data_IF_985223282460
#
_entry.id   IF_985223282460
#
_cell.length_a   1.000
_cell.length_b   1.000
_cell.length_c   1.000
_cell.angle_alpha   90.00
_cell.angle_beta   90.00
_cell.angle_gamma   90.00
#
_symmetry.space_group_name_H-M   'P 1'
#
loop_
_entity.id
_entity.type
_entity.pdbx_description
1 polymer ?
#
# COMPACT_ATOMS: atom_id res chain seq x y z
N UNK A 1 -2.20 22.44 -4.57
CA UNK A 1 -2.94 23.08 -3.86
C UNK A 1 -2.99 24.42 -3.48
N UNK A 2 -2.21 24.48 -2.68
CA UNK A 2 -1.66 25.85 -2.23
C UNK A 2 -0.48 26.90 -3.23
N UNK A 3 0.29 25.98 -3.26
CA UNK A 3 0.76 26.56 -4.51
C UNK A 3 0.03 26.62 -6.09
N UNK A 4 -1.21 26.01 -6.17
CA UNK A 4 -1.53 26.41 -7.61
C UNK A 4 -2.73 27.88 -7.52
N UNK A 5 -2.97 27.43 -6.49
CA UNK A 5 -3.73 28.73 -6.18
C UNK A 5 -3.10 30.27 -5.57
N UNK A 6 -1.77 30.14 -5.88
CA UNK A 6 -1.29 31.62 -5.78
C UNK A 6 -0.15 31.76 -6.86
N UNK A 7 -0.74 30.95 -8.11
CA UNK A 7 -0.32 31.32 -9.44
C UNK A 7 1.28 30.13 -9.66
N UNK A 8 1.64 29.77 -8.90
CA UNK A 8 3.20 28.86 -9.08
C UNK A 8 3.25 27.39 -8.85
N UNK A 9 1.52 26.65 -9.39
CA UNK A 9 1.75 25.18 -9.73
C UNK A 9 3.07 24.94 -10.02
N UNK A 10 3.55 23.48 -10.09
CA UNK A 10 4.43 22.86 -11.02
C UNK A 10 3.93 22.13 -11.71
N UNK A 11 4.81 21.87 -12.66
CA UNK A 11 4.70 20.74 -14.00
C UNK A 11 4.13 19.75 -13.21
N UNK A 12 4.81 19.24 -12.22
CA UNK A 12 4.70 18.05 -12.17
C UNK A 12 4.56 17.45 -10.14
N UNK A 13 3.12 16.62 -10.01
CA UNK A 13 3.73 16.39 -8.78
C UNK A 13 3.29 15.11 -8.09
N UNK A 14 4.05 14.57 -7.45
CA UNK A 14 4.08 12.94 -6.94
C UNK A 14 2.84 13.36 -5.77
N UNK A 15 1.98 12.36 -6.22
CA UNK A 15 1.00 12.18 -4.97
C UNK A 15 1.21 10.62 -4.98
N UNK A 16 1.15 10.71 -2.91
CA UNK A 16 0.47 9.09 -3.10
C UNK A 16 -0.34 8.49 -3.01
N UNK A 17 -0.17 7.47 -3.14
CA UNK A 17 -2.05 6.47 -3.84
C UNK A 17 -2.80 7.07 -2.76
N UNK A 18 -2.91 7.56 -1.64
CA UNK A 18 -3.85 7.43 -1.11
C UNK A 18 -4.43 8.97 -1.42
N UNK A 19 -3.70 9.83 -2.22
CA UNK A 19 -4.90 11.43 -2.84
C UNK A 19 -5.06 11.31 -4.08
N UNK A 20 -4.69 10.10 -4.76
CA UNK A 20 -5.43 9.92 -5.69
C UNK A 20 -7.02 10.60 -5.91
N UNK A 21 -8.10 10.01 -4.83
CA UNK A 21 -9.21 10.27 -4.71
C UNK A 21 -9.68 11.71 -4.85
N UNK A 22 -8.65 12.79 -4.44
CA UNK A 22 -8.90 13.72 -4.27
C UNK A 22 -7.95 14.88 -5.43
N UNK A 23 -6.99 13.87 -6.18
CA UNK A 23 -6.49 14.78 -7.60
C UNK A 23 -7.19 14.11 -8.28
N UNK A 24 -8.47 13.35 -8.47
CA UNK A 24 -9.69 13.38 -9.49
C UNK A 24 -10.40 13.98 -9.30
N UNK A 25 -10.79 14.37 -8.18
CA UNK A 25 -11.66 15.29 -7.90
C UNK A 25 -11.29 17.18 -8.35
N UNK A 26 -10.02 16.84 -8.32
CA UNK A 26 -9.57 18.35 -8.32
C UNK A 26 -9.34 19.11 -9.80
N UNK A 27 -10.32 18.35 -10.89
CA UNK A 27 -10.83 18.47 -12.09
C UNK A 27 -9.84 19.51 -12.64
N UNK A 28 -10.49 20.79 -13.35
CA UNK A 28 -9.48 21.09 -14.23
C UNK A 28 -7.40 22.01 -13.75
N UNK A 29 -7.60 21.65 -12.66
CA UNK A 29 -5.72 21.96 -11.83
C UNK A 29 -5.17 20.45 -12.09
N UNK A 30 -5.70 19.79 -12.93
CA UNK A 30 -5.37 18.40 -13.17
C UNK A 30 -5.40 18.17 -15.01
N UNK A 31 -4.01 18.36 -15.88
CA UNK A 31 -4.47 17.22 -16.76
C UNK A 31 -3.96 16.26 -16.69
N UNK A 32 -4.92 14.81 -17.19
CA UNK A 32 -4.65 13.79 -17.04
C UNK A 32 -3.73 13.28 -17.86
N UNK A 33 -3.05 12.19 -17.88
CA UNK A 33 -1.77 11.64 -18.43
C UNK A 33 -2.17 11.33 -20.09
N UNK A 34 -3.70 10.79 -20.08
CA UNK A 34 -4.40 10.70 -21.56
C UNK A 34 -4.62 11.95 -22.35
N UNK A 35 -5.21 12.37 -21.61
CA UNK A 35 -4.80 14.27 -22.52
C UNK A 35 -3.62 14.62 -23.11
N UNK A 36 -2.94 14.73 -22.25
CA UNK A 36 -1.37 15.41 -22.22
C UNK A 36 -1.05 13.96 -23.82
N UNK A 37 -1.12 13.03 -23.31
CA UNK A 37 -0.88 11.77 -24.60
C UNK A 37 -1.39 12.28 -25.59
N UNK A 38 -2.63 12.41 -25.75
CA UNK A 38 -3.58 13.16 -27.09
C UNK A 38 -3.12 13.98 -27.58
N UNK A 39 -2.58 15.68 -26.72
CA UNK A 39 -1.88 16.78 -27.14
C UNK A 39 -0.44 16.69 -27.29
N UNK A 40 0.23 15.89 -27.28
CA UNK A 40 1.73 15.76 -26.95
C UNK A 40 2.12 14.58 -28.20
N UNK A 41 1.77 14.04 -28.66
CA UNK A 41 2.13 12.27 -28.85
C UNK A 41 2.79 11.44 -28.19
N UNK A 42 2.75 11.61 -26.80
CA UNK A 42 3.02 10.41 -25.91
C UNK A 42 2.61 9.34 -26.05
N UNK A 43 3.13 8.14 -25.94
CA UNK A 43 2.52 6.80 -26.12
C UNK A 43 2.94 5.95 -24.79
N UNK A 44 1.77 5.81 -24.61
CA UNK A 44 1.37 5.30 -23.30
C UNK A 44 0.36 4.15 -23.28
N UNK A 45 0.85 2.61 -23.14
CA UNK A 45 -0.48 1.60 -23.07
C UNK A 45 -0.09 1.45 -22.07
N UNK A 46 -1.78 1.21 -21.42
CA UNK A 46 -2.19 0.85 -20.09
C UNK A 46 -2.08 -0.43 -19.46
N UNK A 47 -1.73 -1.66 -20.93
CA UNK A 47 -1.76 -2.79 -20.99
C UNK A 47 -0.10 -3.23 -20.34
N UNK A 48 0.85 -2.21 -20.79
CA UNK A 48 2.04 -2.59 -20.16
C UNK A 48 2.41 -2.39 -18.18
N UNK A 49 1.42 -2.46 -18.07
CA UNK A 49 1.43 -2.19 -17.00
C UNK A 49 1.06 -3.15 -16.08
N UNK A 50 1.41 -3.31 -14.39
CA UNK A 50 0.80 -4.44 -13.75
C UNK A 50 -0.64 -4.07 -13.36
N UNK A 51 -1.46 -5.23 -13.49
CA UNK A 51 -2.89 -4.78 -13.19
C UNK A 51 -3.19 -4.11 -11.97
N UNK A 52 -2.61 -4.59 -11.10
CA UNK A 52 -2.80 -3.80 -9.76
C UNK A 52 -2.67 -1.99 -9.59
N UNK A 53 -1.29 -1.79 -10.61
CA UNK A 53 -0.90 -0.32 -10.34
C UNK A 53 -2.14 0.37 -11.58
N UNK A 54 -2.25 -0.44 -12.62
CA UNK A 54 -3.02 0.05 -14.16
C UNK A 54 -4.04 0.24 -13.35
N UNK A 55 -4.71 -0.52 -12.81
CA UNK A 55 -6.10 -0.61 -12.54
C UNK A 55 -6.71 0.77 -11.43
N UNK A 56 -5.79 0.74 -10.59
CA UNK A 56 -5.49 1.91 -9.45
C UNK A 56 -5.80 3.48 -10.16
N UNK A 57 -4.32 3.55 -10.91
CA UNK A 57 -4.75 5.07 -11.53
C UNK A 57 -5.41 5.15 -12.90
N UNK A 58 -6.06 4.22 -13.45
CA UNK A 58 -6.69 4.51 -14.72
C UNK A 58 -8.21 4.65 -14.44
N UNK A 59 -9.08 5.65 -15.23
CA UNK A 59 -10.11 5.41 -15.03
C UNK A 59 -11.14 4.22 -15.27
N UNK A 60 -12.66 4.99 -15.19
CA UNK A 60 -13.34 3.70 -15.74
C UNK A 60 -13.32 2.65 -16.67
N UNK A 61 -12.87 3.56 -17.92
CA UNK A 61 -12.66 3.41 -19.29
C UNK A 61 -11.33 2.70 -19.29
N UNK A 62 -10.46 2.66 -18.48
CA UNK A 62 -9.34 2.09 -18.92
C UNK A 62 -8.05 3.42 -18.97
N UNK A 63 -8.60 4.46 -19.40
CA UNK A 63 -7.69 5.29 -19.88
C UNK A 63 -6.80 6.11 -18.58
N UNK A 64 -5.21 5.93 -18.54
CA UNK A 64 -4.68 6.60 -17.19
C UNK A 64 -4.47 8.11 -16.97
N UNK A 65 -5.05 8.44 -15.97
CA UNK A 65 -5.27 9.58 -15.11
C UNK A 65 -3.85 10.23 -14.89
N UNK A 66 -2.93 9.51 -14.35
CA UNK A 66 -1.69 9.82 -13.89
C UNK A 66 -0.87 8.60 -14.14
N UNK A 67 0.77 8.92 -14.34
CA UNK A 67 1.90 8.34 -14.32
C UNK A 67 1.82 7.28 -13.57
N UNK A 68 2.13 6.32 -12.97
CA UNK A 68 2.44 5.12 -12.50
C UNK A 68 4.05 5.18 -12.25
N UNK A 69 4.47 5.66 -10.79
CA UNK A 69 6.22 6.05 -10.54
C UNK A 69 6.94 5.13 -9.60
N UNK A 70 6.18 5.25 -8.82
CA UNK A 70 7.06 3.88 -7.69
C UNK A 70 6.27 3.97 -6.87
N UNK A 71 5.86 1.96 -6.95
CA UNK A 71 4.69 1.61 -6.33
C UNK A 71 5.35 -0.11 -5.31
N UNK A 72 4.78 -0.01 -4.31
CA UNK A 72 5.16 -0.81 -3.18
C UNK A 72 3.58 -1.69 -3.14
N UNK A 73 4.02 -2.32 -2.39
CA UNK A 73 2.87 -3.50 -1.79
C UNK A 73 3.27 -3.74 0.14
N UNK A 74 2.34 -4.19 0.64
CA UNK A 74 2.72 -4.43 1.91
C UNK A 74 3.73 -6.18 1.82
N UNK A 75 4.51 -6.71 2.76
CA UNK A 75 5.01 -7.97 3.11
C UNK A 75 5.04 -7.92 4.25
N UNK A 76 5.52 -9.19 4.70
CA UNK A 76 6.08 -9.61 5.94
C UNK A 76 7.36 -9.90 6.07
N UNK A 77 8.27 -9.18 6.32
CA UNK A 77 9.84 -9.26 6.99
C UNK A 77 9.94 -10.03 7.82
N UNK A 78 10.99 -10.84 8.16
CA UNK A 78 11.39 -11.65 9.47
C UNK A 78 12.64 -12.00 9.20
N UNK A 79 13.53 -12.32 10.99
CA UNK A 79 14.14 -12.37 11.34
C UNK A 79 14.49 -13.84 11.28
N UNK A 80 15.62 -14.70 10.27
CA UNK A 80 15.65 -15.64 10.34
C UNK A 80 16.54 -16.24 10.98
N UNK A 81 17.48 -15.38 11.76
CA UNK A 81 18.11 -15.64 13.44
C UNK A 81 17.22 -15.89 14.83
N UNK A 82 16.28 -14.81 14.77
CA UNK A 82 14.78 -15.32 15.72
C UNK A 82 14.30 -16.41 15.36
N UNK A 83 13.79 -16.99 14.15
CA UNK A 83 13.45 -17.73 14.41
C UNK A 83 14.19 -19.31 14.36
N UNK A 84 15.56 -19.70 14.03
CA UNK A 84 16.52 -20.54 14.72
C UNK A 84 16.47 -20.40 16.26
N UNK A 85 16.85 -19.39 16.72
CA UNK A 85 16.79 -19.09 18.28
C UNK A 85 15.48 -19.75 18.60
N UNK A 86 13.98 -19.57 18.06
CA UNK A 86 12.60 -19.92 19.01
C UNK A 86 12.90 -21.76 18.09
N UNK A 87 13.58 -22.23 17.34
CA UNK A 87 13.55 -23.68 16.80
C UNK A 87 12.43 -23.82 15.88
N UNK A 88 12.06 -22.48 14.54
CA UNK A 88 11.49 -22.24 13.79
C UNK A 88 12.05 -22.82 12.37
N UNK A 89 11.61 -23.29 11.56
CA UNK A 89 12.42 -23.01 10.22
C UNK A 89 12.23 -21.89 9.57
N UNK A 90 13.49 -21.59 9.59
CA UNK A 90 13.57 -19.69 8.74
C UNK A 90 13.19 -19.87 7.34
N UNK A 91 13.24 -20.99 6.68
CA UNK A 91 12.54 -21.19 5.37
C UNK A 91 11.46 -21.48 5.31
N UNK A 92 10.57 -21.55 6.31
CA UNK A 92 9.29 -21.77 6.01
C UNK A 92 8.43 -20.47 7.20
N UNK A 93 8.34 -19.30 6.59
CA UNK A 93 7.51 -18.42 6.95
C UNK A 93 5.92 -18.57 7.06
N UNK A 94 5.39 -18.17 8.32
CA UNK A 94 3.89 -18.08 8.33
C UNK A 94 3.05 -17.87 7.20
N UNK A 95 1.91 -18.00 6.91
CA UNK A 95 1.42 -18.09 5.73
C UNK A 95 -0.03 -17.76 6.12
N UNK A 96 -0.10 -17.68 7.37
CA UNK A 96 -1.32 -17.71 7.74
C UNK A 96 -1.86 -17.17 9.05
N UNK A 97 -2.69 -16.06 9.52
CA UNK A 97 -2.92 -15.60 10.67
C UNK A 97 -2.86 -16.68 12.04
N UNK A 98 -3.06 -17.75 12.02
CA UNK A 98 -3.09 -18.78 12.75
C UNK A 98 -1.72 -19.61 12.88
N UNK A 99 -0.82 -19.10 12.09
CA UNK A 99 0.61 -19.32 12.14
C UNK A 99 1.64 -18.26 12.77
N UNK A 100 0.88 -16.99 12.10
CA UNK A 100 1.97 -15.70 12.88
C UNK A 100 1.29 -15.75 13.92
N UNK A 101 0.57 -16.05 14.79
CA UNK A 101 0.00 -16.44 16.39
C UNK A 101 0.81 -16.87 16.83
N UNK A 102 1.02 -18.19 16.36
CA UNK A 102 1.86 -19.01 16.71
C UNK A 102 3.07 -19.03 17.13
N UNK A 103 3.46 -18.19 15.79
CA UNK A 103 5.31 -18.37 15.74
C UNK A 103 5.48 -17.36 16.64
N UNK A 104 4.50 -16.37 16.84
CA UNK A 104 4.38 -14.84 17.95
C UNK A 104 4.65 -15.37 19.39
N UNK A 105 3.79 -16.46 19.10
CA UNK A 105 3.76 -16.67 20.86
C UNK A 105 5.02 -18.01 21.14
N UNK A 106 5.71 -18.87 20.05
CA UNK A 106 6.62 -19.75 20.09
C UNK A 106 7.99 -18.78 20.44
N UNK A 107 7.99 -17.22 19.74
CA UNK A 107 9.98 -16.68 20.07
C UNK A 107 9.27 -15.78 21.01
N UNK A 108 7.93 -15.49 21.59
CA UNK A 108 8.26 -14.55 22.75
C UNK A 108 8.12 -15.53 24.28
N UNK A 109 7.81 -17.03 24.59
CA UNK A 109 8.03 -18.01 25.02
C UNK A 109 9.73 -18.51 25.46
N UNK A 110 10.30 -18.25 24.16
CA UNK A 110 12.11 -18.69 24.09
C UNK A 110 12.75 -17.66 24.09
N UNK A 111 12.06 -16.57 24.16
CA UNK A 111 12.78 -15.46 24.60
C UNK A 111 13.51 -14.96 23.24
N UNK A 112 13.17 -15.12 22.09
CA UNK A 112 14.12 -15.08 20.99
C UNK A 112 14.30 -14.32 20.22
N UNK A 113 13.15 -13.00 20.48
CA UNK A 113 13.72 -11.74 20.05
C UNK A 113 12.95 -10.45 20.98
N UNK A 114 13.66 -9.53 21.03
CA UNK A 114 13.02 -8.47 21.95
C UNK A 114 10.71 -8.04 21.34
N UNK A 115 10.90 -8.23 20.54
CA UNK A 115 9.60 -7.77 19.77
C UNK A 115 9.67 -9.41 18.85
N UNK A 116 8.15 -10.11 19.14
CA UNK A 116 7.44 -11.11 18.52
C UNK A 116 7.30 -10.72 17.15
N UNK A 117 6.67 -10.22 17.22
CA UNK A 117 5.70 -9.51 16.01
C UNK A 117 5.47 -7.80 16.47
N UNK A 118 5.63 -6.84 15.02
CA UNK A 118 5.10 -5.36 15.11
C UNK A 118 4.71 -5.19 13.64
N UNK A 119 3.98 -4.11 12.99
CA UNK A 119 3.86 -3.30 12.10
C UNK A 119 4.24 -2.18 11.90
N UNK A 120 4.72 -1.65 10.71
CA UNK A 120 4.09 -0.10 10.38
C UNK A 120 2.71 0.27 9.18
N UNK A 121 2.43 1.24 9.17
CA UNK A 121 1.14 1.54 8.47
C UNK A 121 0.01 0.85 8.71
N UNK A 122 -0.16 0.75 10.11
CA UNK A 122 -1.22 -0.10 10.65
C UNK A 122 -2.49 0.10 9.69
N UNK A 123 -2.78 0.58 9.76
CA UNK A 123 -4.18 1.28 8.72
C UNK A 123 -4.34 0.81 7.33
N UNK A 124 -3.07 0.63 6.60
CA UNK A 124 -3.22 0.14 5.41
C UNK A 124 -2.64 -1.03 5.18
N UNK A 125 -1.65 -1.57 6.42
CA UNK A 125 -0.99 -3.37 6.06
C UNK A 125 -2.57 -3.52 7.04
N UNK A 126 -2.84 -3.69 8.11
CA UNK A 126 -3.87 -4.74 8.66
C UNK A 126 -4.94 -4.33 8.52
N UNK A 127 -5.94 -3.01 7.62
CA UNK A 127 -6.87 -3.22 7.41
C UNK A 127 -7.10 -3.06 6.15
N UNK A 128 -6.42 -2.42 5.26
CA UNK A 128 -6.84 -1.90 3.95
C UNK A 128 -5.96 -3.10 3.19
N UNK A 129 -5.09 -3.44 3.04
CA UNK A 129 -4.47 -5.00 2.43
C UNK A 129 -5.14 -6.21 3.06
N UNK A 130 -5.31 -6.12 4.38
CA UNK A 130 -6.26 -7.50 4.68
C UNK A 130 -7.48 -7.58 4.28
N UNK A 131 -8.16 -6.33 3.63
CA UNK A 131 -9.68 -6.45 2.91
C UNK A 131 -9.47 -6.79 1.96
N UNK A 132 -8.63 -6.66 1.03
CA UNK A 132 -8.41 -6.87 -0.15
C UNK A 132 -8.06 -8.73 -0.27
N UNK A 133 -7.11 -9.14 0.33
CA UNK A 133 -6.32 -10.26 0.43
C UNK A 133 -7.65 -11.10 0.86
N UNK A 134 -8.63 -9.98 1.79
CA UNK A 134 -9.57 -11.49 1.81
C UNK A 134 -11.30 -11.03 1.03
N UNK A 135 -10.59 -10.49 0.24
CA UNK A 135 -11.81 -9.82 -0.56
C UNK A 135 -13.49 -9.43 -0.30
N UNK A 136 -12.59 -8.69 1.20
CA UNK A 136 -13.66 -8.08 1.76
C UNK A 136 -13.62 -6.50 1.54
N UNK A 137 -15.24 -5.61 1.61
CA UNK A 137 -15.90 -4.55 0.87
C UNK A 137 -14.67 -3.70 1.68
N UNK A 138 -14.09 -2.56 1.61
CA UNK A 138 -13.91 -1.03 2.57
C UNK A 138 -15.07 -0.55 2.60
N UNK A 139 -15.28 -0.32 1.50
CA UNK A 139 -16.56 1.00 1.41
C UNK A 139 -17.20 0.43 -0.21
N UNK A 140 -18.40 1.13 -0.40
CA UNK A 140 -19.26 1.02 -1.31
C UNK A 140 -18.69 1.78 -2.56
N UNK A 141 -19.87 1.40 -3.55
CA UNK A 141 -18.93 2.34 -4.97
C UNK A 141 -17.73 1.89 -5.57
N UNK A 142 -17.59 0.11 -5.23
CA UNK A 142 -16.39 -0.78 -5.41
C UNK A 142 -14.42 0.31 -4.82
N UNK A 143 -15.32 0.36 -3.70
CA UNK A 143 -14.11 1.06 -2.83
C UNK A 143 -13.89 2.35 -3.55
N UNK A 144 -14.88 3.37 -3.68
CA UNK A 144 -15.19 5.00 -3.86
C UNK A 144 -15.03 4.54 -5.67
N UNK A 145 -14.17 3.59 -6.10
CA UNK A 145 -13.88 4.29 -7.39
C UNK A 145 -15.53 4.49 -8.40
N UNK A 146 -16.46 4.26 -8.37
CA UNK A 146 -17.92 4.50 -8.89
C UNK A 146 -18.87 5.50 -8.39
N UNK A 147 -17.98 6.37 -7.20
CA UNK A 147 -18.20 8.12 -6.85
C UNK A 147 -18.11 8.41 -5.74
N UNK A 148 -17.79 9.74 -5.11
CA UNK A 148 -17.82 9.96 -4.36
C UNK A 148 -18.52 10.01 -3.08
N UNK A 149 -20.02 9.43 -3.48
CA UNK A 149 -20.74 9.17 -2.07
C UNK A 149 -20.54 7.64 -1.84
N UNK A 150 -19.58 7.37 -1.68
CA UNK A 150 -19.10 6.37 -0.85
C UNK A 150 -19.31 6.58 0.51
N UNK A 151 -19.98 5.11 0.99
CA UNK A 151 -19.63 4.42 2.81
C UNK A 151 -18.40 3.89 2.89
N UNK A 152 -18.20 3.79 3.94
CA UNK A 152 -17.24 3.11 4.43
C UNK A 152 -17.82 1.58 4.99
N UNK A 153 -17.13 1.05 5.09
CA UNK A 153 -17.87 -0.61 5.66
C UNK A 153 -17.06 -1.69 6.15
N UNK A 154 -15.95 -1.41 6.50
CA UNK A 154 -14.73 -1.70 7.01
C UNK A 154 -14.81 -2.38 8.51
N UNK A 155 -16.35 -2.41 9.00
CA UNK A 155 -16.51 -2.57 10.28
C UNK A 155 -17.31 -4.08 10.11
N UNK A 156 -17.22 -4.72 9.12
CA UNK A 156 -18.04 -5.80 9.15
C UNK A 156 -17.21 -7.05 10.11
N UNK A 157 -17.78 -8.16 10.20
CA UNK A 157 -17.14 -9.16 11.11
C UNK A 157 -15.80 -9.89 10.88
N UNK A 158 -15.17 -10.01 9.79
CA UNK A 158 -13.99 -10.19 8.98
C UNK A 158 -13.01 -9.61 9.36
N UNK A 159 -12.91 -7.91 9.44
CA UNK A 159 -12.34 -7.39 9.89
C UNK A 159 -11.94 -7.04 11.05
N UNK A 160 -13.34 -7.19 11.94
CA UNK A 160 -13.17 -6.46 13.34
C UNK A 160 -12.78 -7.86 13.89
N UNK A 161 -12.75 -9.19 13.60
CA UNK A 161 -11.89 -10.38 14.12
C UNK A 161 -10.87 -9.63 13.95
N UNK A 162 -10.06 -9.84 12.56
CA UNK A 162 -8.82 -9.06 12.26
C UNK A 162 -7.87 -8.29 13.53
N UNK A 163 -9.06 -7.13 13.89
CA UNK A 163 -8.31 -6.12 14.91
C UNK A 163 -8.52 -7.09 16.33
N UNK A 164 -9.39 -7.49 16.42
CA UNK A 164 -9.82 -8.49 17.89
C UNK A 164 -8.72 -9.15 18.21
N UNK A 165 -8.12 -10.26 17.31
CA UNK A 165 -6.50 -10.41 17.39
C UNK A 165 -5.42 -9.80 17.82
N UNK A 166 -4.96 -8.48 16.75
CA UNK A 166 -4.40 -7.66 17.26
C UNK A 166 -4.02 -7.17 18.71
N UNK A 167 -5.93 -6.86 19.14
CA UNK A 167 -5.58 -6.68 20.79
C UNK A 167 -5.54 -7.73 21.48
N UNK A 168 -5.71 -8.59 21.42
CA UNK A 168 -5.53 -9.55 21.83
C UNK A 168 -3.77 -10.59 22.21
N UNK A 169 -3.71 -10.30 20.67
CA UNK A 169 -1.96 -10.21 20.78
C UNK A 169 -1.08 -9.34 21.47
N UNK A 170 -1.40 -8.18 21.41
CA UNK A 170 -0.42 -6.81 22.03
C UNK A 170 -1.07 -6.83 23.40
N UNK A 171 -2.12 -7.51 24.21
CA UNK A 171 -2.45 -7.83 25.65
C UNK A 171 -1.34 -8.67 26.61
N UNK A 172 -1.25 -9.88 25.35
CA UNK A 172 -0.74 -10.93 25.57
C UNK A 172 0.98 -10.65 25.20
N UNK A 173 1.27 -9.66 24.59
CA UNK A 173 2.33 -9.00 24.41
C UNK A 173 3.56 -9.93 23.38
N UNK A 174 2.55 -10.07 22.53
CA UNK A 174 3.03 -10.99 21.14
C UNK A 174 2.91 -10.16 19.94
N UNK A 175 2.24 -9.03 20.03
CA UNK A 175 2.33 -7.80 19.14
C UNK A 175 2.79 -6.38 19.98
N UNK A 176 3.63 -5.64 19.43
CA UNK A 176 4.27 -4.42 19.74
C UNK A 176 3.65 -3.35 18.98
N UNK A 177 2.45 -2.42 19.46
CA UNK A 177 2.33 -1.48 18.56
C UNK A 177 3.39 -0.26 18.74
N UNK A 178 3.92 0.10 17.32
CA UNK A 178 5.30 0.65 17.87
C UNK A 178 5.08 2.63 17.76
N UNK A 179 3.76 2.87 16.87
CA UNK A 179 3.15 3.87 16.50
C UNK A 179 2.94 4.10 15.26
N UNK A 180 2.41 5.17 14.83
CA UNK A 180 1.98 5.20 13.27
C UNK A 180 2.87 5.43 11.98
N UNK A 181 2.55 5.29 11.00
CA UNK A 181 3.20 5.22 9.78
C UNK A 181 4.12 4.31 9.63
N UNK A 182 5.68 4.82 9.54
CA UNK A 182 6.77 4.07 9.50
C UNK A 182 7.37 3.62 10.94
N UNK A 183 6.85 3.97 11.84
CA UNK A 183 7.85 4.18 13.73
C UNK A 183 7.76 2.97 13.75
N UNK A 184 7.56 1.63 13.58
CA UNK A 184 7.86 0.29 13.61
C UNK A 184 9.01 -0.49 12.92
N UNK A 185 9.90 0.20 11.78
CA UNK A 185 10.71 0.10 10.42
C UNK A 185 11.98 0.28 11.57
N UNK A 186 12.82 1.39 12.62
CA UNK A 186 13.98 0.68 13.40
C UNK A 186 13.63 -0.76 13.88
N UNK A 187 12.86 -1.25 14.26
CA UNK A 187 12.22 -2.59 15.08
C UNK A 187 13.02 -3.55 14.09
N UNK A 188 12.50 -3.09 12.32
CA UNK A 188 12.29 -4.29 11.57
C UNK A 188 14.12 -4.25 11.12
N UNK A 189 14.51 -2.75 10.39
CA UNK A 189 15.56 -2.57 10.40
C UNK A 189 16.99 -3.13 11.64
N UNK A 190 16.94 -2.82 12.34
CA UNK A 190 17.65 -3.44 13.78
C UNK A 190 17.86 -4.73 14.30
N UNK A 191 16.54 -5.39 13.43
CA UNK A 191 16.09 -6.93 13.95
C UNK A 191 15.80 -7.57 15.13
N UNK A 192 15.78 -6.58 15.77
CA UNK A 192 14.73 -6.16 17.31
C UNK A 192 13.23 -6.74 17.09
N UNK A 193 12.81 -6.74 15.90
CA UNK A 193 11.26 -7.64 15.86
C UNK A 193 11.64 -8.57 14.75
N UNK A 194 10.87 -9.84 15.47
CA UNK A 194 11.20 -11.31 14.94
C UNK A 194 10.27 -11.57 13.67
N UNK A 195 9.50 -11.25 13.48
CA UNK A 195 7.87 -10.32 12.59
C UNK A 195 7.47 -9.07 12.74
N UNK A 196 7.97 -8.82 11.19
CA UNK A 196 7.31 -7.26 11.12
C UNK A 196 6.53 -7.59 9.58
N UNK A 197 5.45 -6.45 9.48
CA UNK A 197 4.62 -6.12 8.40
C UNK A 197 5.00 -4.59 8.11
N UNK A 198 5.66 -4.48 6.70
CA UNK A 198 6.11 -3.44 6.35
C UNK A 198 6.09 -3.71 4.70
N UNK A 199 6.04 -1.87 4.13
CA UNK A 199 6.10 -1.48 2.80
C UNK A 199 7.60 -2.35 2.13
N UNK A 200 7.56 -2.85 0.56
CA UNK A 200 7.84 -3.43 -0.06
C UNK A 200 9.22 -2.84 0.39
N UNK A 201 9.08 -1.73 0.02
CA UNK A 201 9.92 -0.40 -0.39
C UNK A 201 11.19 -0.14 0.97
N UNK A 202 10.96 -0.74 2.12
CA UNK A 202 11.67 -1.46 3.17
C UNK A 202 13.24 -1.85 2.75
N UNK A 203 12.74 -3.10 1.64
CA UNK A 203 14.30 -3.34 0.96
C UNK A 203 15.14 -2.88 1.36
N UNK A 204 15.23 -1.86 0.61
CA UNK A 204 16.32 -0.83 0.22
C UNK A 204 17.38 -0.47 1.78
N UNK A 205 16.21 -0.63 2.88
CA UNK A 205 17.05 0.06 4.06
C UNK A 205 17.58 -1.51 4.87
N UNK A 206 16.69 -2.30 4.52
CA UNK A 206 17.30 -3.87 5.05
C UNK A 206 18.71 -4.10 4.29
N UNK A 207 18.55 -4.09 2.94
CA UNK A 207 19.83 -4.65 2.44
C UNK A 207 20.82 -3.81 2.67
N UNK A 208 20.83 -2.24 2.75
CA UNK A 208 22.03 -1.41 3.53
C UNK A 208 22.35 -1.71 5.02
N UNK A 209 21.63 -1.85 5.60
CA UNK A 209 21.43 -1.58 7.36
C UNK A 209 20.90 -2.46 7.87
N UNK A 210 20.59 -3.82 7.77
CA UNK A 210 20.45 -4.99 8.65
C UNK A 210 21.60 -5.73 8.93
N UNK A 211 22.00 -6.01 10.03
CA UNK A 211 23.26 -6.79 10.40
C UNK A 211 22.60 -8.34 10.65
N UNK A 212 21.26 -8.99 10.20
CA UNK A 212 21.41 -10.29 10.37
C UNK A 212 20.41 -10.86 9.26
N UNK A 213 20.35 -11.82 9.42
CA UNK A 213 19.64 -13.04 8.53
C UNK A 213 18.17 -12.80 8.00
N UNK A 214 17.45 -12.10 7.08
CA UNK A 214 15.86 -11.41 7.23
C UNK A 214 15.61 -12.53 5.88
N UNK A 215 14.49 -12.23 6.11
CA UNK A 215 13.37 -12.76 4.82
C UNK A 215 12.53 -12.11 4.65
N UNK A 216 11.77 -11.94 3.43
CA UNK A 216 10.77 -11.41 2.98
C UNK A 216 9.38 -12.14 2.54
N UNK A 217 8.55 -12.16 3.05
CA UNK A 217 7.33 -13.31 2.33
C UNK A 217 5.85 -12.80 2.30
N UNK A 218 5.03 -13.61 1.86
CA UNK A 218 3.73 -12.83 1.39
C UNK A 218 3.10 -12.63 2.94
N UNK A 219 2.55 -11.87 2.62
CA UNK A 219 1.29 -11.01 3.58
C UNK A 219 0.75 -12.51 4.17
N UNK A 220 0.20 -13.20 5.34
CA UNK A 220 -0.91 -13.63 5.69
C UNK A 220 -2.08 -13.81 5.43
N UNK A 221 -3.10 -14.68 5.75
CA UNK A 221 -4.26 -14.67 5.10
C UNK A 221 -4.80 -15.78 6.20
N UNK A 222 -6.53 -15.59 6.58
CA UNK A 222 -7.18 -15.68 7.11
C UNK A 222 -7.98 -17.52 6.71
N UNK A 223 -7.51 -18.44 6.17
CA UNK A 223 -8.45 -19.58 5.39
C UNK A 223 -9.73 -20.00 5.65
N UNK A 224 -10.00 -19.18 6.75
CA UNK A 224 -11.57 -19.69 7.26
C UNK A 224 -12.80 -18.33 6.69
N UNK A 225 -11.82 -17.41 5.78
CA UNK A 225 -12.48 -16.38 5.45
C UNK A 225 -12.42 -16.84 3.86
N UNK A 226 -11.46 -17.05 3.68
CA UNK A 226 -11.19 -17.27 1.59
C UNK A 226 -10.12 -18.23 1.94
N UNK A 227 -10.04 -19.52 0.63
CA UNK A 227 -9.79 -20.46 0.26
C UNK A 227 -7.97 -20.50 0.06
N UNK A 228 -7.71 -19.36 -0.85
CA UNK A 228 -6.59 -18.56 -1.29
C UNK A 228 -6.69 -17.08 -1.46
N UNK A 229 -5.38 -16.46 -0.60
CA UNK A 229 -5.79 -14.95 -1.18
C UNK A 229 -5.94 -14.35 -2.33
N UNK A 230 -6.57 -13.15 -2.15
CA UNK A 230 -6.53 -12.57 -3.46
C UNK A 230 -5.12 -11.52 -3.47
N UNK A 231 -4.93 -10.57 -4.73
CA UNK A 231 -4.24 -10.03 -4.75
C UNK A 231 -3.69 -8.85 -3.88
N UNK A 232 -2.79 -8.36 -3.26
CA UNK A 232 -2.78 -7.28 -2.30
C UNK A 232 -2.95 -5.80 -2.82
N UNK A 233 -2.88 -5.06 -2.39
CA UNK A 233 -3.20 -3.45 -2.99
C UNK A 233 -1.81 -3.16 -3.08
N UNK A 234 -1.62 -1.70 -3.82
CA UNK A 234 -0.30 -0.76 -3.93
C UNK A 234 -0.21 0.04 -3.23
N UNK A 235 1.04 0.38 -2.87
CA UNK A 235 0.99 1.32 -2.41
C UNK A 235 2.14 2.65 -2.95
N UNK A 236 2.86 3.17 -2.22
CA UNK A 236 3.76 4.36 -3.27
C UNK A 236 2.78 5.75 -3.64
N UNK A 237 3.89 5.71 -5.31
CA UNK A 237 2.76 7.23 -5.46
C UNK A 237 3.25 7.41 -7.10
N UNK A 238 2.35 8.13 -7.99
CA UNK A 238 2.01 8.06 -9.31
C UNK A 238 2.45 9.88 -9.54
N UNK A 239 2.61 10.17 -10.33
CA UNK A 239 2.69 11.52 -10.98
C UNK A 239 1.85 12.13 -12.01
N UNK A 240 1.47 12.90 -11.41
CA UNK A 240 0.09 13.90 -11.70
C UNK A 240 0.72 15.43 -12.17
N UNK A 241 0.56 15.51 -13.56
CA UNK A 241 0.38 16.75 -14.77
C UNK A 241 -0.12 17.76 -13.84
N UNK A 242 0.48 19.14 -13.24
CA UNK A 242 -0.71 20.01 -13.51
C UNK A 242 -0.72 21.30 -14.02
N UNK A 243 -2.30 21.89 -14.32
CA UNK A 243 -2.43 23.11 -15.03
C UNK A 243 -1.97 24.41 -14.47
N UNK A 244 -1.77 25.09 -15.38
CA UNK A 244 -1.47 26.75 -15.09
C UNK A 244 -1.99 27.35 -15.98
N UNK A 245 -2.17 28.60 -15.98
CA UNK A 245 -2.76 29.88 -17.20
C UNK A 245 -2.26 29.84 -18.13
N UNK A 246 -0.81 29.94 -17.52
CA UNK A 246 0.15 30.64 -18.11
C UNK A 246 1.44 29.26 -19.36
N UNK A 247 0.46 27.84 -18.88
CA UNK A 247 1.16 26.99 -19.23
C UNK A 247 1.28 26.33 -20.56
N UNK A 248 2.89 26.53 -21.31
CA UNK A 248 2.85 26.78 -22.74
C UNK A 248 2.58 25.11 -22.82
N UNK A 249 2.48 24.98 -24.70
CA UNK A 249 2.43 24.00 -24.96
C UNK A 249 3.71 23.41 -24.98
N UNK A 250 5.33 24.27 -25.10
CA UNK A 250 6.08 23.61 -25.37
C UNK A 250 6.78 22.97 -23.54
N UNK A 251 6.21 23.48 -23.12
CA UNK A 251 6.45 22.92 -21.21
C UNK A 251 5.52 21.62 -21.41
N UNK A 252 4.21 21.51 -21.82
CA UNK A 252 3.66 20.19 -21.73
C UNK A 252 4.57 19.09 -22.71
N UNK A 253 5.24 19.40 -23.42
CA UNK A 253 5.69 18.56 -24.45
C UNK A 253 7.15 18.19 -23.95
N UNK A 254 7.57 19.03 -22.86
CA UNK A 254 9.07 18.70 -22.31
C UNK A 254 8.45 17.40 -20.48
N UNK A 255 7.08 17.93 -20.62
CA UNK A 255 6.44 17.16 -19.36
C UNK A 255 6.38 15.71 -19.84
N UNK A 256 5.95 15.20 -20.77
CA UNK A 256 5.96 14.73 -21.98
C UNK A 256 6.63 13.55 -21.97
N UNK A 257 7.86 14.02 -22.63
CA UNK A 257 9.31 13.46 -22.80
C UNK A 257 9.95 12.93 -21.34
N UNK A 258 9.35 13.80 -20.63
CA UNK A 258 9.81 12.99 -18.69
C UNK A 258 9.47 12.07 -18.38
N UNK A 259 7.97 11.91 -18.76
CA UNK A 259 7.34 11.11 -18.19
C UNK A 259 7.41 9.36 -19.17
N UNK A 260 7.84 9.84 -20.72
CA UNK A 260 8.30 8.62 -21.27
C UNK A 260 9.48 8.70 -20.87
N UNK A 261 10.62 9.30 -20.90
CA UNK A 261 11.95 8.75 -20.32
C UNK A 261 11.89 7.76 -19.02
N UNK A 262 10.63 8.34 -17.69
CA UNK A 262 10.79 7.13 -16.57
C UNK A 262 9.94 5.81 -16.80
N UNK A 263 9.14 6.07 -17.72
CA UNK A 263 8.23 4.99 -18.39
C UNK A 263 9.24 3.83 -18.89
N UNK A 264 10.67 4.28 -19.25
CA UNK A 264 11.20 3.27 -20.07
C UNK A 264 11.24 1.90 -19.18
N UNK A 265 11.35 0.76 -19.52
CA UNK A 265 11.02 -0.73 -19.00
C UNK A 265 12.83 -0.73 -18.59
N UNK A 266 13.85 -0.16 -19.11
CA UNK A 266 14.99 0.40 -18.31
C UNK A 266 15.07 0.69 -17.30
N UNK A 267 14.44 1.91 -17.01
CA UNK A 267 14.46 2.64 -16.41
C UNK A 267 13.75 2.29 -14.72
N UNK A 268 12.38 1.78 -15.40
CA UNK A 268 11.86 1.16 -14.46
C UNK A 268 12.22 0.19 -13.60
N UNK A 269 13.73 -0.83 -14.31
CA UNK A 269 14.22 -1.59 -13.58
C UNK A 269 15.11 -1.43 -12.54
N UNK A 270 15.79 0.11 -13.33
CA UNK A 270 16.85 0.75 -12.51
C UNK A 270 16.20 1.40 -10.99
N UNK A 271 14.99 2.04 -11.23
CA UNK A 271 14.57 2.13 -10.11
C UNK A 271 14.25 1.26 -8.75
N UNK A 272 13.74 0.24 -9.38
CA UNK A 272 13.04 -0.95 -8.95
C UNK A 272 14.55 -1.29 -8.43
N UNK A 273 15.31 -1.72 -8.47
CA UNK A 273 16.75 -2.28 -8.12
C UNK A 273 17.11 -1.08 -7.40
N UNK A 274 17.42 -0.31 -7.25
CA UNK A 274 18.33 0.61 -6.15
C UNK A 274 17.42 1.11 -5.59
N UNK A 275 16.14 1.38 -5.50
CA UNK A 275 14.84 1.47 -4.15
C UNK A 275 14.41 0.64 -3.47
N UNK A 276 14.08 -0.71 -3.85
CA UNK A 276 13.36 -1.33 -3.05
C UNK A 276 11.92 -0.98 -3.43
N UNK A 277 11.37 -0.48 -4.13
CA UNK A 277 10.03 -0.42 -4.70
C UNK A 277 9.88 -1.39 -5.56
N UNK A 278 8.69 -2.07 -6.38
CA UNK A 278 8.68 -3.34 -7.48
C UNK A 278 8.47 -2.07 -8.56
N UNK A 279 8.54 -2.97 -9.85
CA UNK A 279 8.43 -2.57 -11.25
C UNK A 279 6.82 -2.40 -11.52
N UNK A 280 7.02 -1.21 -12.09
CA UNK A 280 5.24 -0.86 -12.25
C UNK A 280 4.85 -2.01 -13.75
N UNK A 281 6.19 -2.02 -14.09
CA UNK A 281 5.97 -2.55 -15.93
C UNK A 281 6.03 -4.04 -15.81
N UNK A 282 5.40 -4.82 -16.42
CA UNK A 282 5.89 -6.59 -17.09
C UNK A 282 7.22 -6.50 -17.57
N UNK A 283 7.49 -5.32 -18.46
CA UNK A 283 8.82 -5.12 -18.78
C UNK A 283 9.78 -5.32 -18.15
N UNK A 284 10.13 -3.90 -17.24
CA UNK A 284 10.97 -3.75 -16.35
C UNK A 284 11.08 -5.04 -15.12
N UNK A 285 9.99 -5.60 -14.69
CA UNK A 285 10.03 -6.86 -14.31
C UNK A 285 10.90 -8.18 -14.80
N UNK A 286 10.83 -8.05 -15.95
CA UNK A 286 10.89 -9.27 -16.69
C UNK A 286 12.70 -8.69 -17.15
N UNK A 287 12.94 -7.74 -17.38
CA UNK A 287 14.30 -6.96 -17.05
C UNK A 287 15.09 -7.30 -16.31
N UNK A 288 14.69 -7.16 -15.00
CA UNK A 288 15.27 -7.54 -13.31
C UNK A 288 15.26 -9.13 -13.20
N UNK A 289 14.57 -10.05 -14.12
CA UNK A 289 14.64 -11.07 -13.95
C UNK A 289 15.70 -11.43 -14.97
N UNK A 290 16.01 -11.75 -16.02
CA UNK A 290 16.74 -11.65 -17.39
C UNK A 290 18.49 -10.83 -16.54
N UNK A 291 18.65 -9.94 -15.98
CA UNK A 291 19.83 -9.58 -15.58
C UNK A 291 19.90 -10.88 -14.08
N UNK A 292 19.37 -11.36 -14.21
CA UNK A 292 19.82 -12.18 -12.70
C UNK A 292 19.19 -11.60 -11.13
N UNK A 293 18.36 -10.01 -11.03
CA UNK A 293 18.13 -9.92 -9.90
C UNK A 293 17.54 -10.52 -8.77
N UNK A 294 16.51 -11.24 -9.19
CA UNK A 294 15.53 -12.28 -8.05
C UNK A 294 16.59 -13.33 -7.66
N UNK A 295 17.73 -13.94 -8.49
CA UNK A 295 18.32 -14.89 -8.20
C UNK A 295 19.61 -14.51 -7.07
N UNK A 296 19.81 -12.98 -6.99
CA UNK A 296 20.52 -12.75 -5.68
C UNK A 296 19.83 -11.63 -4.55
N UNK A 297 18.78 -11.29 -5.03
CA UNK A 297 17.78 -10.50 -4.16
C UNK A 297 16.79 -11.49 -3.61
N UNK A 298 17.22 -12.80 -2.78
CA UNK A 298 15.63 -13.75 -2.74
C UNK A 298 14.39 -12.94 -2.17
N UNK A 299 13.50 -12.93 -2.56
CA UNK A 299 12.17 -12.66 -2.12
C UNK A 299 11.63 -11.30 -3.00
N UNK A 300 12.49 -10.66 -3.64
CA UNK A 300 12.04 -9.91 -4.07
C UNK A 300 10.88 -9.32 -5.54
N UNK A 301 11.12 -10.82 -6.17
CA UNK A 301 10.00 -11.11 -6.71
C UNK A 301 8.52 -10.90 -5.74
N UNK A 302 8.05 -11.39 -4.67
CA UNK A 302 6.82 -11.63 -3.37
C UNK A 302 6.13 -10.35 -4.25
N UNK A 303 6.78 -9.04 -3.73
CA UNK A 303 5.67 -8.22 -4.14
C UNK A 303 5.24 -8.08 -5.33
N UNK A 304 5.81 -8.34 -6.54
CA UNK A 304 5.03 -8.26 -7.92
C UNK A 304 4.56 -9.64 -7.79
N UNK A 305 4.59 -10.55 -7.46
CA UNK A 305 3.98 -11.94 -7.33
C UNK A 305 2.44 -11.75 -6.38
N UNK A 306 2.98 -10.96 -5.44
CA UNK A 306 1.62 -10.66 -4.65
C UNK A 306 0.24 -9.90 -5.26
N UNK A 307 0.53 -8.70 -5.71
CA UNK A 307 0.35 -7.43 -6.41
C UNK A 307 -0.42 -8.25 -8.27
N UNK A 308 0.54 -9.25 -9.00
CA UNK A 308 -0.29 -9.99 -9.72
C UNK A 308 -0.96 -11.10 -9.68
N UNK A 309 -1.42 -11.54 -8.29
CA UNK A 309 -2.43 -12.77 -7.81
C UNK A 309 -3.52 -12.63 -8.20
N UNK A 310 -4.38 -13.58 -8.70
CA UNK A 310 -5.90 -13.82 -8.93
C UNK A 310 -6.21 -12.91 -10.00
N UNK A 311 -7.56 -12.09 -9.59
CA UNK A 311 -7.68 -11.11 -11.11
C UNK A 311 -8.50 -9.73 -10.01
N UNK A 312 -8.65 -9.13 -10.56
CA UNK A 312 -8.65 -7.67 -9.87
C UNK A 312 -10.42 -7.90 -9.78
N UNK A 313 -10.74 -7.69 -8.37
CA UNK A 313 -12.48 -7.26 -8.31
C UNK A 313 -12.69 -5.92 -7.44
N UNK A 314 -14.00 -5.38 -7.38
CA UNK A 314 -13.98 -4.28 -6.40
C UNK A 314 -13.30 -4.23 -5.44
N UNK A 315 -13.14 -5.10 -4.51
CA UNK A 315 -12.43 -5.45 -3.01
C UNK A 315 -10.90 -5.27 -3.43
N UNK A 316 -10.30 -5.37 -4.70
CA UNK A 316 -9.00 -5.50 -4.75
C UNK A 316 -8.17 -4.66 -5.90
N UNK A 317 -8.81 -3.90 -5.81
CA UNK A 317 -8.44 -2.96 -6.87
C UNK A 317 -7.59 -1.54 -5.85
N UNK A 318 -8.12 -1.97 -4.80
CA UNK A 318 -7.44 -0.43 -4.00
C UNK A 318 -8.46 0.46 -3.31
N UNK A 319 -8.15 1.38 -2.77
CA UNK A 319 -9.36 2.64 -2.26
C UNK A 319 -9.15 3.84 -3.48
N UNK A 320 -9.80 4.59 -3.74
CA UNK A 320 -10.20 5.26 -4.27
C UNK A 320 -11.22 6.85 -3.65
N UNK A 321 -11.06 7.16 -2.27
CA UNK A 321 -11.92 7.65 -1.09
C UNK A 321 -11.41 8.66 -1.09
N UNK A 322 -12.28 9.78 -1.37
CA UNK A 322 -11.91 11.37 -0.48
C UNK A 322 -11.14 11.79 0.81
N UNK A 323 -10.57 12.40 0.91
CA UNK A 323 -9.45 12.50 2.09
C UNK A 323 -9.28 11.54 2.79
N UNK A 324 -9.20 10.73 1.63
CA UNK A 324 -7.87 9.24 2.65
C UNK A 324 -7.16 9.11 3.68
N UNK A 325 -6.49 10.04 3.43
CA UNK A 325 -5.28 10.63 4.52
C UNK A 325 -6.39 11.01 5.83
N UNK A 326 -7.05 11.64 5.47
CA UNK A 326 -7.84 11.84 7.14
C UNK A 326 -8.47 11.14 7.49
N UNK A 327 -9.29 10.07 7.16
CA UNK A 327 -10.07 9.01 7.37
C UNK A 327 -9.01 8.01 7.71
N UNK A 328 -7.74 8.10 7.08
CA UNK A 328 -6.52 6.77 7.76
C UNK A 328 -6.14 7.48 9.48
N UNK A 329 -6.22 8.69 9.62
CA UNK A 329 -5.68 9.38 11.16
C UNK A 329 -6.94 8.59 12.01
N UNK A 330 -8.36 9.21 11.57
CA UNK A 330 -9.80 8.96 12.27
C UNK A 330 -9.49 7.10 12.79
N UNK A 331 -9.23 6.08 11.83
CA UNK A 331 -9.16 4.82 11.68
C UNK A 331 -7.86 4.82 13.28
N UNK A 332 -6.79 5.02 13.03
CA UNK A 332 -5.51 5.04 13.82
C UNK A 332 -6.21 5.40 15.08
N UNK A 333 -6.44 6.70 15.08
CA UNK A 333 -7.32 6.96 16.76
C UNK A 333 -8.17 6.25 17.42
N UNK A 334 -9.03 5.88 16.71
CA UNK A 334 -9.42 4.68 17.45
C UNK A 334 -8.72 2.99 17.86
N UNK A 335 -8.31 2.88 16.34
CA UNK A 335 -7.14 1.70 16.95
C UNK A 335 -6.30 2.16 17.77
N UNK A 336 -5.86 3.08 18.11
CA UNK A 336 -4.67 3.71 19.57
C UNK A 336 -5.87 3.31 20.56
N UNK A 337 -6.97 4.32 21.05
CA UNK A 337 -7.86 3.81 21.95
C UNK A 337 -8.31 2.61 22.28
N UNK A 338 -8.70 1.30 21.19
CA UNK A 338 -8.55 0.31 21.63
C UNK A 338 -7.39 -1.00 22.25
N UNK A 339 -6.64 -0.45 21.71
CA UNK A 339 -4.96 -0.47 22.13
C UNK A 339 -4.88 -0.48 23.67
N UNK A 340 -5.17 0.88 23.97
CA UNK A 340 -5.76 0.75 25.34
C UNK A 340 -6.15 0.37 26.61
N UNK A 341 -7.11 -0.63 25.89
CA UNK A 341 -8.36 -0.65 26.34
C UNK A 341 -9.52 0.11 27.16
N UNK A 342 -9.80 1.01 25.99
CA UNK A 342 -10.41 1.80 26.00
C UNK A 342 -12.08 1.77 25.69
N UNK A 343 -11.80 0.53 24.21
CA UNK A 343 -12.98 0.00 23.43
C UNK A 343 -12.24 -1.15 23.05
N UNK A 344 -13.87 -1.56 22.80
CA UNK A 344 -13.97 -3.55 22.09
C UNK A 344 -13.41 -2.79 20.27
N UNK A 345 -12.76 -4.02 19.42
CA UNK A 345 -12.45 -4.26 18.16
C UNK A 345 -13.61 -3.16 17.43
N UNK A 346 -15.07 -4.26 18.04
CA UNK A 346 -15.76 -3.43 17.22
C UNK A 346 -16.21 -2.15 17.39
N UNK A 347 -15.87 -1.39 18.66
CA UNK A 347 -16.68 -0.08 18.91
C UNK A 347 -15.33 0.80 18.29
N UNK A 348 -14.18 0.34 17.85
CA UNK A 348 -13.57 0.90 17.42
C UNK A 348 -13.61 1.32 15.59
N UNK A 349 -14.19 0.26 15.25
CA UNK A 349 -14.35 -0.02 14.14
C UNK A 349 -15.51 0.88 13.85
N UNK A 350 -16.58 0.62 14.48
CA UNK A 350 -17.99 1.37 14.22
C UNK A 350 -17.57 3.16 14.36
N UNK A 351 -16.83 3.12 15.18
CA UNK A 351 -16.73 5.03 15.34
C UNK A 351 -15.89 5.66 14.36
N UNK A 352 -14.90 4.44 13.52
CA UNK A 352 -14.10 5.47 12.53
C UNK A 352 -14.83 4.96 11.45
N UNK A 353 -15.88 4.06 10.76
CA UNK A 353 -16.54 4.47 9.80
C UNK A 353 -17.68 5.20 10.16
N UNK A 354 -18.31 5.68 11.37
CA UNK A 354 -19.23 7.24 11.72
C UNK A 354 -18.76 7.99 11.27
N UNK A 355 -17.66 8.16 11.88
CA UNK A 355 -16.63 9.65 11.70
C UNK A 355 -16.03 9.80 10.00
N UNK A 356 -15.28 8.42 9.64
CA UNK A 356 -15.16 8.74 8.62
C UNK A 356 -15.90 9.10 7.69
N UNK A 357 -17.34 8.01 7.20
CA UNK A 357 -18.23 8.71 6.20
C UNK A 357 -18.71 10.16 6.72
N UNK A 358 -18.29 11.14 7.52
CA UNK A 358 -18.75 12.63 7.81
C UNK A 358 -17.65 13.12 6.91
N UNK A 359 -16.56 12.41 7.03
CA UNK A 359 -15.27 13.17 5.94
C UNK A 359 -15.81 12.87 4.54
N UNK A 360 -16.27 12.00 4.26
CA UNK A 360 -16.54 11.53 2.92
C UNK A 360 -17.52 12.73 2.40
N UNK A 361 -18.47 12.08 3.03
CA UNK A 361 -19.98 13.05 2.56
C UNK A 361 -19.90 14.81 2.48
N UNK A 362 -19.04 15.46 3.59
CA UNK A 362 -18.40 16.61 3.70
C UNK A 362 -17.54 16.92 1.98
N UNK A 363 -16.97 16.07 1.93
CA UNK A 363 -15.92 16.01 0.56
C UNK A 363 -16.82 15.59 -0.94
N UNK A 364 -17.79 14.90 -0.52
CA UNK A 364 -18.53 14.68 -2.05
C UNK A 364 -19.55 16.01 -2.18
N UNK A 365 -20.33 16.77 -1.11
CA UNK A 365 -20.75 18.07 -0.84
C UNK A 365 -20.38 19.05 -1.14
N UNK A 366 -18.62 19.53 -0.95
CA UNK A 366 -17.68 20.25 -1.33
C UNK A 366 -17.14 19.88 -2.88
N UNK A 367 -17.10 18.87 -3.65
CA UNK A 367 -17.26 18.78 -5.01
C UNK A 367 -18.16 18.92 -5.87
N UNK A 368 -19.57 19.03 -5.16
CA UNK A 368 -20.70 19.46 -6.00
C UNK A 368 -20.84 20.84 -6.14
N UNK A 369 -20.46 21.44 -5.35
CA UNK A 369 -20.76 22.95 -5.14
C UNK A 369 -19.65 23.60 -5.88
#
# INVERSE_FOLDING_TARGET
MAASRAGQAPNLVQVFEVGTGTMLAAGKAVKQVWELAKETGLTIDPKAYIPAVRGYYSLADGRMASMPFNSSTAVMWYNKDSFRKASLDPDKPPATWQEVRKAAETIKAKDAAPVSMTTSWPTWIQLEQYSALHNLPFASKENGFEGLDAQLEFNNKGQVKHIERLLEMSKNGTFKYAGRDTAADPLTVSGEAAISFGSSAARGNLVKSAKYDWGEAFLPYDPEIIAKPENSIIGGASLWVMTAPDRTPAEYKAVAAFLQYIGRPENDAVWAKNTGYVPVTFAGFEALKQQGFYKTAIGADIPVEQLARGNLTPNTRGLRLGRLPEIRNIIQEELERALQGNQSAQQAMDNAVQRGDKVLKDFAKAMKA
#
